data_IF_765061195942
#
_entry.id   IF_765061195942
#
_cell.length_a   1.000
_cell.length_b   1.000
_cell.length_c   1.000
_cell.angle_alpha   90.00
_cell.angle_beta   90.00
_cell.angle_gamma   90.00
#
_symmetry.space_group_name_H-M   'P 1'
#
loop_
_entity.id
_entity.type
_entity.pdbx_description
1 polymer ?
#
# COMPACT_ATOMS: atom_id res chain seq x y z
N UNK A 1 13.97 -4.57 24.64
CA UNK A 1 12.58 -5.23 24.47
C UNK A 1 12.39 -5.30 22.96
N UNK A 2 12.18 -6.54 21.96
CA UNK A 2 11.71 -6.61 20.45
C UNK A 2 10.91 -5.56 20.83
N UNK A 3 10.24 -4.30 19.91
CA UNK A 3 9.60 -3.68 19.07
C UNK A 3 8.90 -4.86 18.47
N UNK A 4 8.35 -5.57 18.84
CA UNK A 4 7.29 -6.11 17.34
C UNK A 4 6.51 -4.95 16.75
N UNK A 5 7.47 -4.83 15.46
CA UNK A 5 6.49 -3.68 14.52
C UNK A 5 5.59 -3.94 14.04
N UNK A 6 4.23 -3.55 14.40
CA UNK A 6 3.10 -4.55 14.26
C UNK A 6 3.27 -3.75 12.55
N UNK A 7 2.91 -4.60 11.68
CA UNK A 7 2.46 -4.71 10.32
C UNK A 7 1.27 -4.88 9.54
N UNK A 8 0.34 -3.99 9.06
CA UNK A 8 -0.55 -4.65 8.13
C UNK A 8 -0.34 -4.98 6.73
N UNK A 9 -0.42 -6.28 6.70
CA UNK A 9 -0.61 -6.94 4.91
C UNK A 9 -2.08 -7.60 4.68
N UNK A 10 -2.50 -6.79 4.06
CA UNK A 10 -3.81 -7.21 3.18
C UNK A 10 -3.10 -7.67 1.58
N UNK A 11 -4.19 -8.39 0.96
CA UNK A 11 -4.29 -8.57 -0.38
C UNK A 11 -5.41 -8.50 -1.30
N UNK A 12 -5.90 -7.45 -2.16
CA UNK A 12 -6.83 -7.26 -2.95
C UNK A 12 -6.75 -7.57 -4.27
N UNK A 13 -8.14 -7.59 -5.30
CA UNK A 13 -7.46 -7.44 -6.48
C UNK A 13 -7.74 -6.20 -7.42
N UNK A 14 -7.19 -5.92 -8.07
CA UNK A 14 -7.49 -4.55 -8.92
C UNK A 14 -7.39 -5.33 -10.38
N UNK A 15 -8.06 -4.65 -11.35
CA UNK A 15 -7.68 -5.22 -12.54
C UNK A 15 -8.17 -6.20 -13.06
N UNK A 16 -8.32 -7.25 -11.95
CA UNK A 16 -8.16 -9.09 -12.24
C UNK A 16 -7.08 -9.59 -11.18
N UNK A 17 -6.09 -8.45 -11.49
CA UNK A 17 -4.78 -8.66 -10.87
C UNK A 17 -4.83 -9.18 -9.43
N UNK A 18 -4.00 -9.90 -8.64
CA UNK A 18 -3.69 -9.60 -7.30
C UNK A 18 -2.74 -8.66 -6.60
N UNK A 19 -3.35 -8.04 -5.95
CA UNK A 19 -2.12 -6.72 -5.37
C UNK A 19 -2.00 -6.59 -3.77
N UNK A 20 -0.58 -6.99 -3.23
CA UNK A 20 -0.44 -6.77 -1.89
C UNK A 20 -0.01 -5.72 -1.17
N UNK A 21 -0.53 -4.89 -0.30
CA UNK A 21 -0.59 -3.75 0.40
C UNK A 21 0.21 -4.52 1.45
N UNK A 22 1.01 -3.67 2.49
CA UNK A 22 1.96 -3.83 3.62
C UNK A 22 2.09 -2.42 4.44
N UNK A 23 1.62 -2.17 4.81
CA UNK A 23 2.14 -1.03 5.83
C UNK A 23 3.19 -1.21 7.28
N UNK A 24 4.13 -0.76 7.34
CA UNK A 24 4.31 -0.42 8.20
C UNK A 24 4.59 1.17 8.93
N UNK A 25 5.31 0.96 10.38
CA UNK A 25 5.54 2.20 10.99
C UNK A 25 6.48 3.57 10.39
N UNK A 26 6.82 2.89 9.40
CA UNK A 26 8.45 3.66 8.72
C UNK A 26 7.66 3.94 7.01
N UNK A 27 6.96 3.13 6.57
CA UNK A 27 6.84 3.23 5.33
C UNK A 27 5.17 2.74 5.27
N UNK A 28 4.61 3.01 3.79
CA UNK A 28 3.53 1.81 3.12
C UNK A 28 3.99 1.04 1.76
N UNK A 29 3.47 -0.02 1.71
CA UNK A 29 4.21 -0.48 0.42
C UNK A 29 3.28 -1.22 -0.37
N UNK A 30 2.97 -1.06 -2.14
CA UNK A 30 1.98 -1.80 -2.72
C UNK A 30 2.83 -2.17 -3.52
N UNK A 31 2.48 -3.89 -4.22
CA UNK A 31 3.23 -4.37 -4.86
C UNK A 31 1.89 -5.59 -5.62
N UNK A 32 1.87 -5.29 -6.59
CA UNK A 32 1.17 -6.29 -7.44
C UNK A 32 1.67 -6.93 -8.68
N UNK A 33 1.68 -8.05 -9.53
CA UNK A 33 1.89 -8.92 -10.13
C UNK A 33 1.01 -9.52 -10.94
N UNK A 34 1.03 -8.88 -12.69
CA UNK A 34 0.40 -8.98 -13.13
C UNK A 34 0.50 -8.89 -14.80
N UNK A 35 -0.17 -9.85 -15.69
CA UNK A 35 -0.12 -9.65 -17.24
C UNK A 35 -0.62 -8.15 -17.42
N UNK A 36 -1.30 -7.36 -17.28
CA UNK A 36 -1.98 -6.23 -17.23
C UNK A 36 -1.15 -4.87 -16.55
N UNK A 37 -0.47 -5.28 -15.71
CA UNK A 37 -0.08 -4.54 -14.69
C UNK A 37 -1.12 -3.64 -13.72
N UNK A 38 -1.30 -4.61 -12.56
CA UNK A 38 -2.56 -4.20 -11.69
C UNK A 38 -2.87 -2.73 -11.26
N UNK A 39 -1.55 -1.55 -11.86
CA UNK A 39 -2.08 -0.30 -12.22
C UNK A 39 -2.28 0.67 -13.00
N UNK A 40 -1.89 0.07 -14.28
CA UNK A 40 -1.52 0.10 -15.32
C UNK A 40 -0.38 1.37 -15.29
N UNK A 41 -0.49 2.71 -15.96
CA UNK A 41 0.37 3.74 -15.79
C UNK A 41 -0.12 4.97 -14.99
N UNK A 42 -1.28 4.49 -13.90
CA UNK A 42 -1.41 5.21 -12.55
C UNK A 42 -1.01 4.79 -11.22
N UNK A 43 -0.55 5.69 -10.28
CA UNK A 43 -0.43 5.49 -8.50
C UNK A 43 -1.32 5.59 -8.15
N UNK A 44 -1.19 4.26 -7.53
CA UNK A 44 -2.35 3.61 -6.51
C UNK A 44 -2.88 4.85 -5.30
N UNK A 45 -4.13 4.99 -4.84
CA UNK A 45 -4.55 5.84 -4.17
C UNK A 45 -4.52 4.88 -2.40
N UNK A 46 -3.91 5.14 -1.47
CA UNK A 46 -4.07 5.04 -0.02
C UNK A 46 -4.59 6.03 0.89
N UNK A 47 -5.56 5.80 1.63
CA UNK A 47 -5.97 7.02 2.63
C UNK A 47 -5.58 6.14 3.79
N UNK A 48 -5.35 6.27 5.19
CA UNK A 48 -5.42 6.17 6.32
C UNK A 48 -6.20 6.95 7.02
N UNK A 49 -7.57 6.39 7.25
CA UNK A 49 -8.16 6.69 8.90
C UNK A 49 -8.19 5.68 9.78
N UNK A 50 -8.25 7.17 11.21
CA UNK A 50 -7.48 7.14 12.39
C UNK A 50 -8.95 6.98 13.11
N UNK A 51 -8.78 6.47 14.15
CA UNK A 51 -9.36 6.10 15.09
C UNK A 51 -10.28 8.03 16.23
N UNK A 52 -9.17 8.59 16.02
CA UNK A 52 -9.48 10.33 16.32
C UNK A 52 -10.16 11.23 15.15
N UNK A 53 -10.24 10.40 13.64
CA UNK A 53 -11.15 10.74 12.78
C UNK A 53 -9.59 11.88 12.11
N UNK A 54 -8.61 11.55 12.40
CA UNK A 54 -7.72 11.74 11.52
C UNK A 54 -7.87 11.37 9.90
N UNK A 55 -7.50 11.99 9.34
CA UNK A 55 -7.69 10.82 7.44
C UNK A 55 -5.98 11.44 7.18
N UNK A 56 -4.95 10.80 6.34
CA UNK A 56 -4.05 10.88 5.74
C UNK A 56 -3.95 10.13 4.52
N UNK A 57 -3.81 10.75 3.54
CA UNK A 57 -3.45 10.27 2.03
C UNK A 57 -1.83 9.94 1.98
N UNK A 58 -1.35 8.93 1.62
CA UNK A 58 -0.17 8.23 1.29
C UNK A 58 0.18 8.84 -0.01
N UNK A 59 0.87 9.92 0.29
CA UNK A 59 1.66 9.79 -1.16
C UNK A 59 3.03 9.13 -1.72
N UNK A 60 2.44 7.82 -2.70
CA UNK A 60 3.51 7.07 -2.97
C UNK A 60 4.59 7.55 -4.31
N UNK A 61 5.50 7.31 -4.06
CA UNK A 61 6.60 7.63 -5.30
C UNK A 61 7.04 6.61 -6.78
N UNK A 62 6.76 6.82 -7.79
CA UNK A 62 7.11 5.83 -8.62
C UNK A 62 8.11 5.09 -8.31
N UNK A 63 8.24 3.87 -8.11
CA UNK A 63 9.69 3.16 -7.76
C UNK A 63 9.06 2.13 -8.90
N UNK A 64 9.46 2.58 -9.74
CA UNK A 64 10.24 1.97 -11.17
C UNK A 64 9.80 0.19 -11.62
N UNK A 65 8.46 -0.08 -11.91
CA UNK A 65 8.73 -1.07 -12.48
C UNK A 65 9.34 -1.87 -13.39
N UNK A 66 9.98 -2.78 -12.51
CA UNK A 66 11.08 -4.10 -13.11
C UNK A 66 10.30 -5.04 -13.28
N UNK A 67 10.31 -5.24 -14.78
CA UNK A 67 10.14 -6.38 -15.67
C UNK A 67 11.23 -7.12 -15.40
N UNK A 68 11.24 -8.15 -14.36
CA UNK A 68 12.43 -9.11 -14.53
C UNK A 68 11.51 -10.86 -15.15
N UNK A 69 11.12 -10.80 -16.33
CA UNK A 69 10.46 -12.20 -16.80
C UNK A 69 9.96 -11.55 -17.93
N UNK A 70 9.82 -12.74 -18.57
CA UNK A 70 9.63 -12.38 -20.47
C UNK A 70 8.48 -11.57 -20.16
N UNK A 71 7.90 -10.76 -21.30
CA UNK A 71 7.25 -9.71 -22.29
C UNK A 71 6.17 -9.46 -21.68
N UNK A 72 5.25 -10.70 -20.42
CA UNK A 72 3.82 -11.17 -20.16
C UNK A 72 4.13 -11.10 -18.79
N UNK A 73 4.96 -10.78 -18.15
CA UNK A 73 5.14 -10.58 -16.00
C UNK A 73 5.44 -9.39 -16.01
N UNK A 74 4.30 -8.22 -15.50
CA UNK A 74 4.57 -7.15 -15.02
C UNK A 74 5.03 -7.30 -13.59
N UNK A 75 5.57 -6.68 -12.64
CA UNK A 75 6.17 -6.74 -11.49
C UNK A 75 5.92 -4.69 -10.95
N UNK A 76 4.63 -4.51 -10.66
CA UNK A 76 4.66 -3.16 -9.93
C UNK A 76 4.72 -2.83 -8.82
N UNK A 77 5.56 -1.89 -8.28
CA UNK A 77 5.68 -1.66 -6.41
C UNK A 77 5.62 -0.22 -6.89
N UNK A 78 4.87 0.18 -5.85
CA UNK A 78 4.99 1.54 -5.23
C UNK A 78 4.91 2.03 -3.70
N UNK A 79 6.16 2.66 -3.65
CA UNK A 79 6.15 2.98 -1.89
C UNK A 79 6.06 4.06 -1.64
N UNK A 80 5.77 4.99 -0.16
CA UNK A 80 5.85 6.09 0.13
C UNK A 80 7.60 6.52 0.12
N UNK A 81 8.27 6.57 -0.59
CA UNK A 81 9.97 7.87 -0.18
C UNK A 81 9.80 8.76 0.56
N UNK A 82 10.32 8.05 1.89
CA UNK A 82 10.80 9.25 2.48
C UNK A 82 10.83 10.48 3.41
N UNK A 83 9.46 10.85 3.40
CA UNK A 83 8.46 11.63 3.44
C UNK A 83 7.10 11.74 4.42
N UNK A 84 7.06 10.83 5.05
CA UNK A 84 6.05 10.74 6.37
C UNK A 84 6.98 11.41 7.44
N UNK A 85 7.61 12.23 7.50
CA UNK A 85 8.48 13.06 8.85
C UNK A 85 7.57 12.35 10.04
N UNK A 86 6.57 11.81 9.82
CA UNK A 86 5.90 11.52 11.50
C UNK A 86 5.85 9.79 10.98
N UNK A 87 5.94 8.92 11.92
CA UNK A 87 5.47 7.65 12.02
C UNK A 87 3.96 7.35 11.67
N UNK A 88 3.93 6.48 10.78
CA UNK A 88 2.41 5.63 10.59
C UNK A 88 1.88 5.26 12.04
N UNK A 89 0.83 5.43 12.94
CA UNK A 89 0.72 4.81 13.94
C UNK A 89 -0.15 3.97 13.52
N UNK A 90 0.36 2.69 13.44
CA UNK A 90 -0.58 1.43 13.04
C UNK A 90 -1.36 1.34 14.17
N UNK A 91 -1.44 1.47 15.45
CA UNK A 91 -1.98 0.83 16.07
C UNK A 91 -3.49 1.93 16.45
N UNK A 92 -3.44 3.03 15.99
CA UNK A 92 -4.42 4.41 15.87
C UNK A 92 -5.28 4.00 14.59
N UNK A 93 -4.79 2.91 13.49
CA UNK A 93 -5.64 2.55 12.32
C UNK A 93 -7.09 2.53 12.67
N UNK A 94 -8.17 3.12 11.88
CA UNK A 94 -9.30 2.59 12.24
C UNK A 94 -9.89 1.36 10.99
N UNK A 95 -9.72 2.22 9.64
CA UNK A 95 -9.89 1.60 8.38
C UNK A 95 -9.07 2.54 7.35
N UNK A 96 -8.95 1.69 6.27
CA UNK A 96 -7.76 1.85 5.03
C UNK A 96 -8.89 2.02 3.88
N UNK A 97 -8.65 3.30 3.18
CA UNK A 97 -9.16 3.46 1.62
C UNK A 97 -8.28 3.26 0.61
N UNK A 98 -8.43 2.26 0.03
CA UNK A 98 -7.51 1.70 -1.50
C UNK A 98 -8.43 1.88 -2.71
N UNK A 99 -7.82 2.52 -3.46
CA UNK A 99 -8.68 3.09 -4.89
C UNK A 99 -9.90 2.53 -4.51
N UNK A 100 -10.63 3.63 -3.43
CA UNK A 100 -12.14 4.09 -2.85
C UNK A 100 -12.58 2.74 -2.67
N UNK A 101 -11.56 1.27 -2.11
CA UNK A 101 -12.30 0.04 -1.42
C UNK A 101 -12.29 0.53 0.07
N UNK A 102 -12.65 0.86 1.14
CA UNK A 102 -12.75 0.76 2.53
C UNK A 102 -12.54 -0.79 3.32
N UNK A 103 -11.34 -1.20 3.68
CA UNK A 103 -10.70 -2.09 4.34
C UNK A 103 -11.07 -1.76 5.84
N UNK A 104 -11.60 -2.61 6.70
CA UNK A 104 -12.02 -2.23 7.72
C UNK A 104 -10.69 -3.33 8.44
N UNK A 105 -9.88 -2.71 9.31
CA UNK A 105 -8.57 -2.93 10.38
C UNK A 105 -9.18 -3.63 11.69
N UNK A 106 -9.87 -4.61 11.45
CA UNK A 106 -10.38 -5.36 13.02
C UNK A 106 -9.21 -5.80 13.75
N UNK A 107 -8.33 -5.67 14.89
CA UNK A 107 -7.49 -5.70 15.34
C UNK A 107 -8.17 -6.63 16.73
#
# INVERSE_FOLDING_TARGET
MPFSVQKLKFGVECNGEPVNIEISPIRAWISGDGYNAPFGDKKPELILNYKDGETVELEFDETSGLSWGSADDWHQYWRTEGKTNEPIDIDNIESIVFEGMTISVDK
#
